data_IF_380434119485
#
_entry.id   IF_380434119485
#
_cell.length_a   1.000
_cell.length_b   1.000
_cell.length_c   1.000
_cell.angle_alpha   90.00
_cell.angle_beta   90.00
_cell.angle_gamma   90.00
#
_symmetry.space_group_name_H-M   'P 1'
#
loop_
_entity.id
_entity.type
_entity.pdbx_description
1 polymer ?
#
# COMPACT_ATOMS: atom_id res chain seq x y z
N UNK A 1 7.26 26.40 -14.62
CA UNK A 1 6.97 25.05 -15.09
C UNK A 1 5.61 25.50 -14.24
N UNK A 2 4.29 25.10 -15.59
CA UNK A 2 2.92 25.19 -15.58
C UNK A 2 2.46 24.06 -14.80
N UNK A 3 1.11 24.41 -14.18
CA UNK A 3 0.45 23.28 -13.10
C UNK A 3 0.64 22.15 -13.99
N UNK A 4 -0.12 22.30 -15.17
CA UNK A 4 -0.51 21.67 -16.82
C UNK A 4 0.80 20.75 -16.59
N UNK A 5 1.90 21.47 -17.01
CA UNK A 5 2.59 20.41 -16.80
C UNK A 5 3.57 19.59 -16.33
N UNK A 6 3.34 20.00 -14.82
CA UNK A 6 3.29 18.96 -13.57
C UNK A 6 2.43 17.97 -13.49
N UNK A 7 1.16 17.90 -13.80
CA UNK A 7 -0.04 17.26 -13.68
C UNK A 7 0.58 16.06 -14.61
N UNK A 8 0.77 16.31 -15.74
CA UNK A 8 1.24 15.34 -17.06
C UNK A 8 2.48 14.82 -16.49
N UNK A 9 3.62 15.38 -16.17
CA UNK A 9 4.83 14.82 -15.50
C UNK A 9 4.53 13.74 -14.52
N UNK A 10 3.89 13.92 -13.28
CA UNK A 10 3.12 12.96 -12.21
C UNK A 10 2.10 11.80 -13.12
N UNK A 11 1.65 12.28 -13.82
CA UNK A 11 0.42 11.38 -14.52
C UNK A 11 -0.87 11.54 -13.62
N UNK A 12 -1.04 12.94 -13.28
CA UNK A 12 -2.55 13.06 -12.78
C UNK A 12 -3.22 14.23 -13.44
N UNK A 13 -4.60 14.21 -13.24
CA UNK A 13 -5.17 15.02 -13.33
C UNK A 13 -4.76 16.53 -13.24
N UNK A 14 -4.86 17.51 -13.58
CA UNK A 14 -4.50 18.92 -13.49
C UNK A 14 -5.19 19.59 -11.64
N UNK A 15 -6.76 19.04 -12.02
CA UNK A 15 -7.81 19.01 -10.92
C UNK A 15 -7.46 18.05 -9.91
N UNK A 16 -6.91 16.89 -9.80
CA UNK A 16 -6.51 16.35 -8.89
C UNK A 16 -5.39 17.04 -8.19
N UNK A 17 -4.17 17.31 -8.82
CA UNK A 17 -2.99 18.68 -8.69
C UNK A 17 -3.72 19.14 -7.39
N UNK A 18 -4.41 20.29 -8.22
CA UNK A 18 -4.87 21.56 -7.83
C UNK A 18 -5.49 20.97 -5.83
N UNK A 19 -6.23 19.96 -6.25
CA UNK A 19 -6.87 19.54 -4.70
C UNK A 19 -5.70 19.26 -3.59
N UNK A 20 -5.10 18.84 -4.39
CA UNK A 20 -3.70 18.35 -3.52
C UNK A 20 -3.07 19.92 -2.34
N UNK A 21 -2.34 20.85 -3.73
CA UNK A 21 -2.10 22.19 -3.56
C UNK A 21 -3.18 22.91 -2.41
N UNK A 22 -4.88 22.72 -2.60
CA UNK A 22 -5.12 23.53 -1.87
C UNK A 22 -5.97 23.06 -0.55
N UNK A 23 -5.35 21.66 0.00
CA UNK A 23 -5.07 20.66 0.88
C UNK A 23 -6.92 20.37 1.00
N UNK A 24 -7.50 20.30 -0.82
CA UNK A 24 -9.13 19.84 -0.15
C UNK A 24 -8.33 17.80 -0.14
N UNK A 25 -7.77 17.70 -0.43
CA UNK A 25 -7.06 15.78 -0.62
C UNK A 25 -6.78 15.50 1.24
N UNK A 26 -6.96 15.31 1.66
CA UNK A 26 -6.15 14.64 3.11
C UNK A 26 -5.44 13.87 2.85
N UNK A 27 -5.28 12.90 2.42
CA UNK A 27 -4.74 11.74 2.06
C UNK A 27 -4.15 11.32 0.90
N UNK A 28 -2.45 11.44 0.42
CA UNK A 28 -2.15 10.83 -0.69
C UNK A 28 -1.84 9.59 -0.15
N UNK A 29 -1.92 8.75 -1.21
CA UNK A 29 -1.64 7.56 -1.34
C UNK A 29 -0.15 7.40 -1.58
N UNK A 30 0.73 5.94 -1.19
CA UNK A 30 1.73 5.81 -1.15
C UNK A 30 2.24 6.01 -2.46
N UNK A 31 1.75 5.46 -3.78
CA UNK A 31 1.97 5.32 -5.43
C UNK A 31 2.66 6.71 -5.35
N UNK A 32 1.34 8.05 -5.20
CA UNK A 32 1.65 8.80 -5.48
C UNK A 32 2.45 9.86 -4.86
N UNK A 33 2.66 9.40 -3.64
CA UNK A 33 3.92 9.99 -2.49
C UNK A 33 5.11 9.42 -3.16
N UNK A 34 5.58 8.37 -3.84
CA UNK A 34 6.37 7.78 -4.69
C UNK A 34 7.05 8.54 -5.57
N UNK A 35 6.00 9.10 -6.35
CA UNK A 35 6.09 9.46 -7.67
C UNK A 35 6.10 11.24 -7.59
N UNK A 36 5.67 11.67 -6.09
CA UNK A 36 6.24 13.37 -6.21
C UNK A 36 7.60 12.91 -5.77
N UNK A 37 8.51 12.11 -4.35
CA UNK A 37 9.45 12.00 -4.35
C UNK A 37 10.64 12.24 -5.58
N UNK A 38 10.24 10.81 -6.59
CA UNK A 38 10.71 10.32 -7.37
C UNK A 38 11.01 12.17 -8.84
N UNK A 39 9.84 12.72 -8.75
CA UNK A 39 10.04 13.57 -9.31
C UNK A 39 10.75 15.01 -8.70
N UNK A 40 10.68 15.43 -7.45
CA UNK A 40 11.03 16.71 -6.84
C UNK A 40 12.90 15.91 -6.53
N UNK A 41 13.26 14.70 -6.13
CA UNK A 41 14.01 14.21 -6.05
C UNK A 41 14.53 14.61 -4.39
N UNK A 42 12.95 13.94 -3.41
CA UNK A 42 13.26 14.00 -2.38
C UNK A 42 12.97 12.30 -1.70
N UNK A 43 13.49 12.55 -0.17
CA UNK A 43 13.17 10.98 -0.04
C UNK A 43 12.13 11.31 0.42
N UNK A 44 11.10 9.85 0.48
CA UNK A 44 9.46 9.93 1.08
C UNK A 44 8.99 10.49 2.64
N UNK A 45 10.41 10.16 3.31
CA UNK A 45 10.48 11.00 4.91
C UNK A 45 10.22 12.42 4.77
N UNK A 46 10.31 13.23 3.24
CA UNK A 46 9.41 14.61 3.60
C UNK A 46 8.03 14.18 3.69
N UNK A 47 7.39 13.64 2.87
CA UNK A 47 5.89 13.60 3.79
C UNK A 47 5.44 13.23 4.89
N UNK A 48 6.35 12.51 5.87
CA UNK A 48 6.50 12.43 7.28
C UNK A 48 7.15 13.61 8.18
N UNK A 49 7.82 14.58 7.64
CA UNK A 49 8.64 15.71 8.57
C UNK A 49 7.27 16.47 8.73
N UNK A 50 6.60 16.14 9.84
CA UNK A 50 5.97 17.33 10.15
C UNK A 50 4.43 16.49 11.59
N UNK A 51 3.48 17.24 12.28
CA UNK A 51 2.73 16.11 13.49
C UNK A 51 2.40 15.36 12.66
N UNK A 52 2.89 14.17 12.43
CA UNK A 52 2.11 12.91 12.29
C UNK A 52 1.85 12.32 13.19
N UNK A 53 0.12 12.92 13.53
CA UNK A 53 -0.80 12.08 14.03
C UNK A 53 -0.81 10.65 13.68
N UNK A 54 -0.03 9.65 14.11
CA UNK A 54 -0.15 8.42 14.00
C UNK A 54 -1.25 8.30 14.91
N UNK A 55 -2.65 7.85 14.74
CA UNK A 55 -3.60 7.54 15.07
C UNK A 55 -3.60 6.79 16.34
N UNK A 56 -3.28 7.28 17.39
CA UNK A 56 -3.05 6.55 18.51
C UNK A 56 -4.62 6.12 19.11
N UNK A 57 -5.46 5.64 18.44
CA UNK A 57 -6.70 4.27 18.89
C UNK A 57 -6.22 3.62 19.10
N UNK A 58 -5.01 3.07 19.66
CA UNK A 58 -5.08 2.08 19.98
C UNK A 58 -5.12 1.32 21.49
N UNK A 59 -6.23 1.44 22.01
CA UNK A 59 -6.39 0.18 23.33
C UNK A 59 -5.65 -1.17 23.00
N UNK A 60 -4.61 -0.52 23.95
CA UNK A 60 -3.25 -1.49 24.29
C UNK A 60 -3.78 -3.21 24.13
N UNK A 61 -3.55 -3.70 22.45
CA UNK A 61 -3.35 -4.72 22.08
C UNK A 61 -2.17 -5.89 22.36
N UNK A 62 -2.13 -6.42 23.21
CA UNK A 62 -1.02 -7.13 24.01
C UNK A 62 -0.05 -7.94 22.65
N UNK A 63 -0.38 -8.18 21.40
CA UNK A 63 -0.18 -8.89 20.45
C UNK A 63 0.85 -8.34 19.12
N UNK A 64 1.18 -6.59 19.45
CA UNK A 64 1.70 -6.09 18.62
C UNK A 64 3.32 -6.18 18.67
N UNK A 65 4.56 -6.69 17.84
CA UNK A 65 5.54 -6.14 17.61
C UNK A 65 5.64 -4.65 17.33
N UNK A 66 5.99 -4.00 18.49
CA UNK A 66 6.55 -2.37 18.18
C UNK A 66 7.74 -2.76 18.65
N UNK A 67 8.36 -2.31 17.58
CA UNK A 67 10.09 -1.75 17.32
C UNK A 67 10.31 -0.45 17.52
N UNK A 68 10.98 0.39 18.92
CA UNK A 68 11.39 1.48 18.34
C UNK A 68 12.25 1.53 17.35
N UNK A 69 11.98 3.03 16.82
CA UNK A 69 13.53 3.43 16.12
C UNK A 69 13.24 4.81 16.32
N UNK A 70 13.62 5.26 17.50
CA UNK A 70 13.41 6.68 18.21
C UNK A 70 12.02 7.37 18.79
N UNK A 71 12.13 8.27 18.74
CA UNK A 71 10.48 8.44 19.50
C UNK A 71 9.12 8.12 18.77
N UNK A 72 9.13 7.35 17.95
CA UNK A 72 8.10 6.75 16.74
C UNK A 72 8.12 5.53 16.76
N UNK A 73 6.76 5.63 17.56
CA UNK A 73 6.81 3.86 17.66
C UNK A 73 6.17 3.36 16.05
N UNK A 74 6.45 2.14 15.63
CA UNK A 74 5.87 1.71 14.52
C UNK A 74 4.67 0.72 14.71
N UNK A 75 3.93 0.88 14.31
CA UNK A 75 2.79 -0.51 14.49
C UNK A 75 2.54 -1.27 13.43
N UNK A 76 3.14 -2.17 13.18
CA UNK A 76 3.52 -3.25 12.34
C UNK A 76 2.12 -3.95 12.12
N UNK A 77 0.40 -3.46 12.25
CA UNK A 77 -0.23 -4.45 11.97
C UNK A 77 -0.46 -4.63 10.79
N UNK A 78 0.15 -6.24 10.59
CA UNK A 78 -0.30 -7.11 9.08
C UNK A 78 -1.44 -7.10 8.83
N UNK A 79 -1.71 -5.96 7.70
CA UNK A 79 -3.75 -5.77 7.41
C UNK A 79 -4.13 -7.15 7.35
N UNK A 80 -5.12 -7.70 8.42
CA UNK A 80 -5.48 -8.75 8.38
C UNK A 80 -6.07 -9.46 7.33
N UNK A 81 -6.87 -8.25 6.26
CA UNK A 81 -7.44 -8.44 5.61
C UNK A 81 -6.19 -9.00 4.14
N UNK A 82 -4.74 -8.87 3.92
CA UNK A 82 -4.51 -9.10 3.33
C UNK A 82 -3.19 -10.67 3.47
N UNK A 83 -3.33 -10.97 4.62
CA UNK A 83 -3.46 -12.26 4.52
C UNK A 83 -4.25 -13.03 4.46
N UNK A 84 -5.78 -12.76 4.83
CA UNK A 84 -6.75 -13.35 4.19
C UNK A 84 -7.04 -13.42 2.84
N UNK A 85 -6.88 -12.59 1.81
CA UNK A 85 -6.61 -13.11 0.65
C UNK A 85 -5.66 -13.71 0.37
N UNK A 86 -4.07 -13.97 1.23
CA UNK A 86 -3.40 -15.21 0.74
C UNK A 86 -3.62 -16.24 0.73
N UNK A 87 -4.16 -16.41 1.88
CA UNK A 87 -4.79 -17.62 2.33
C UNK A 87 -5.79 -18.42 1.58
N UNK A 88 -6.88 -17.19 1.11
CA UNK A 88 -7.69 -17.68 -0.10
C UNK A 88 -7.51 -17.76 -1.24
N UNK A 89 -6.90 -17.17 -2.20
CA UNK A 89 -5.87 -17.24 -3.24
C UNK A 89 -4.83 -18.72 -3.26
N UNK A 90 -4.14 -19.09 -1.81
CA UNK A 90 -3.08 -20.46 -1.55
C UNK A 90 -4.69 -21.81 -1.99
N UNK A 91 -5.61 -21.50 -0.72
CA UNK A 91 -7.38 -22.66 -1.36
C UNK A 91 -7.15 -22.82 -2.72
N UNK A 92 -7.46 -21.96 -3.46
CA UNK A 92 -7.95 -21.27 -4.83
C UNK A 92 -7.01 -22.33 -5.60
N UNK A 93 -5.19 -21.86 -5.68
CA UNK A 93 -4.42 -22.78 -5.92
C UNK A 93 -4.27 -24.11 -5.97
N UNK A 94 -4.07 -24.99 -4.85
CA UNK A 94 -4.29 -25.94 -4.76
C UNK A 94 -5.79 -27.11 -5.30
N UNK A 95 -6.65 -26.42 -4.77
CA UNK A 95 -8.07 -26.92 -5.72
C UNK A 95 -8.06 -26.72 -7.54
N UNK A 96 -7.05 -25.72 -7.93
CA UNK A 96 -6.63 -25.88 -9.49
C UNK A 96 -5.62 -27.16 -9.30
N UNK A 97 -4.56 -27.32 -8.76
CA UNK A 97 -3.31 -28.47 -9.00
C UNK A 97 -4.34 -29.56 -8.63
N UNK A 98 -5.02 -30.19 -7.80
CA UNK A 98 -5.73 -31.06 -7.49
C UNK A 98 -7.02 -31.57 -8.86
N UNK A 99 -7.32 -30.51 -9.62
CA UNK A 99 -7.85 -30.83 -10.75
C UNK A 99 -7.10 -31.09 -12.10
N UNK A 100 -6.23 -30.31 -11.76
CA UNK A 100 -5.33 -30.45 -12.98
C UNK A 100 -4.46 -31.85 -13.10
N UNK A 101 -4.21 -32.48 -11.91
CA UNK A 101 -3.67 -34.05 -11.70
C UNK A 101 -4.78 -34.80 -11.69
N UNK A 102 -5.67 -34.71 -11.45
CA UNK A 102 -6.86 -36.07 -12.00
C UNK A 102 -6.94 -35.53 -13.36
N UNK A 103 -7.10 -34.48 -14.02
CA UNK A 103 -6.73 -34.51 -15.38
C UNK A 103 -5.78 -35.07 -15.82
N UNK A 104 -4.51 -35.24 -15.99
CA UNK A 104 -3.00 -35.66 -16.10
C UNK A 104 -3.18 -36.91 -15.81
N UNK A 105 -3.88 -37.64 -14.81
CA UNK A 105 -3.91 -39.20 -14.32
C UNK A 105 -4.88 -39.62 -15.50
N UNK A 106 -6.11 -39.39 -15.66
CA UNK A 106 -7.25 -39.70 -16.71
C UNK A 106 -6.60 -39.98 -18.15
N UNK A 107 -5.54 -38.55 -18.67
CA UNK A 107 -4.76 -38.69 -19.83
C UNK A 107 -3.99 -39.61 -19.70
N UNK A 108 -2.99 -40.30 -18.52
CA UNK A 108 -2.38 -40.93 -18.35
C UNK A 108 -3.42 -42.83 -18.37
N UNK A 109 -4.27 -42.73 -18.40
CA UNK A 109 -5.23 -43.79 -17.87
C UNK A 109 -5.99 -43.86 -19.99
N UNK A 110 -5.94 -43.33 -20.40
CA UNK A 110 -6.40 -43.55 -22.03
C UNK A 110 -5.14 -44.22 -22.53
#
# INVERSE_FOLDING_TARGET
>A
MDQEDQAFQLDVSQSHLSKIENGAIEKLDFIFMQKISDFFKVEPQYFLEGDTIVNNNVEKSTNSSVGNIGDTTMNNTTDQNLLENVINNQHQINRLMEMQNKLIEKLLKD
#
